data_IF_795915893915
#
_entry.id   IF_795915893915
#
_cell.length_a   1.000
_cell.length_b   1.000
_cell.length_c   1.000
_cell.angle_alpha   90.00
_cell.angle_beta   90.00
_cell.angle_gamma   90.00
#
_symmetry.space_group_name_H-M   'P 1'
#
loop_
_entity.id
_entity.type
_entity.pdbx_description
1 polymer ?
#
# COMPACT_ATOMS: atom_id res chain seq x y z
N UNK A 1 -35.86 -65.97 -12.45
CA UNK A 1 -35.46 -64.60 -12.28
C UNK A 1 -36.34 -64.30 -10.60
N UNK A 2 -35.87 -64.44 -9.79
CA UNK A 2 -35.93 -64.36 -8.27
C UNK A 2 -36.56 -62.99 -7.78
N UNK A 3 -37.38 -62.94 -7.13
CA UNK A 3 -38.15 -61.43 -6.78
C UNK A 3 -37.54 -60.89 -5.58
N UNK A 4 -36.08 -61.42 -5.52
CA UNK A 4 -34.95 -60.90 -4.41
C UNK A 4 -33.90 -59.79 -5.08
N UNK A 5 -34.08 -59.39 -6.70
CA UNK A 5 -33.24 -58.71 -7.05
C UNK A 5 -34.50 -57.12 -7.20
N UNK A 6 -35.65 -56.85 -7.11
CA UNK A 6 -36.15 -56.15 -7.05
C UNK A 6 -36.39 -55.18 -6.00
N UNK A 7 -36.05 -56.29 -5.01
CA UNK A 7 -35.81 -55.15 -3.37
C UNK A 7 -34.80 -54.49 -2.87
N UNK A 8 -33.62 -54.79 -3.36
CA UNK A 8 -32.45 -54.40 -3.42
C UNK A 8 -32.10 -52.76 -4.22
N UNK A 9 -33.26 -52.50 -5.24
CA UNK A 9 -32.85 -51.55 -5.81
C UNK A 9 -33.46 -50.30 -5.01
N UNK A 10 -34.80 -50.56 -3.93
CA UNK A 10 -35.46 -49.69 -3.35
C UNK A 10 -35.02 -48.38 -1.82
N UNK A 11 -33.56 -49.01 -1.81
CA UNK A 11 -33.51 -49.37 -0.53
C UNK A 11 -32.11 -48.49 -0.60
N UNK A 12 -31.96 -47.39 -1.53
CA UNK A 12 -31.45 -45.93 -1.66
C UNK A 12 -32.03 -45.03 -1.16
N UNK A 13 -32.97 -44.91 -1.31
CA UNK A 13 -33.84 -43.30 -0.74
C UNK A 13 -33.76 -42.75 0.83
N UNK A 14 -33.18 -43.78 1.73
CA UNK A 14 -32.95 -43.22 2.70
C UNK A 14 -31.87 -43.10 3.50
N UNK A 15 -31.21 -42.36 2.00
CA UNK A 15 -29.54 -41.38 2.69
C UNK A 15 -29.94 -40.33 3.19
N UNK A 16 -29.78 -39.99 4.68
CA UNK A 16 -30.26 -38.58 5.31
C UNK A 16 -29.11 -37.34 4.47
N UNK A 17 -29.99 -36.23 4.05
CA UNK A 17 -29.55 -35.04 3.49
C UNK A 17 -28.26 -35.05 3.78
N UNK A 18 -27.48 -34.78 3.21
CA UNK A 18 -26.15 -34.23 3.62
C UNK A 18 -26.07 -33.01 3.76
N UNK A 19 -26.35 -32.72 4.90
CA UNK A 19 -25.69 -31.16 5.50
C UNK A 19 -24.62 -30.56 4.93
N UNK A 20 -25.04 -29.84 4.33
CA UNK A 20 -24.19 -29.22 3.04
C UNK A 20 -23.61 -27.85 4.33
N UNK A 21 -22.87 -28.64 4.89
CA UNK A 21 -21.57 -27.21 5.68
C UNK A 21 -21.33 -25.76 4.47
N UNK A 22 -22.14 -24.91 5.04
CA UNK A 22 -22.13 -23.89 4.30
C UNK A 22 -20.20 -23.27 4.35
N UNK A 23 -19.86 -23.87 2.70
CA UNK A 23 -18.55 -23.37 3.08
C UNK A 23 -18.51 -21.67 3.05
N UNK A 24 -18.16 -21.27 3.73
CA UNK A 24 -17.65 -19.75 3.44
C UNK A 24 -17.03 -19.49 2.09
N UNK A 25 -17.39 -18.47 1.50
CA UNK A 25 -16.17 -18.02 0.18
C UNK A 25 -14.81 -18.14 0.30
N UNK A 26 -14.21 -18.80 -0.48
CA UNK A 26 -12.80 -19.03 -0.19
C UNK A 26 -11.77 -17.37 -0.17
N UNK A 27 -12.52 -16.48 -0.10
CA UNK A 27 -12.40 -14.72 0.33
C UNK A 27 -12.59 -14.75 1.97
N UNK A 28 -13.36 -15.44 2.39
CA UNK A 28 -13.96 -14.89 3.86
C UNK A 28 -13.01 -15.60 5.18
N UNK A 29 -12.34 -16.42 4.63
CA UNK A 29 -11.20 -16.76 5.95
C UNK A 29 -9.83 -16.07 5.69
N UNK A 30 -9.52 -15.03 5.03
CA UNK A 30 -8.65 -14.11 5.12
C UNK A 30 -9.15 -12.65 5.55
N UNK A 31 -10.59 -12.23 5.17
CA UNK A 31 -11.08 -11.37 5.51
C UNK A 31 -11.28 -10.76 6.86
N UNK A 32 -11.86 -12.13 7.35
CA UNK A 32 -12.18 -12.62 8.96
C UNK A 32 -11.25 -12.53 9.99
N UNK A 33 -9.98 -13.66 9.53
CA UNK A 33 -8.61 -13.30 10.36
C UNK A 33 -7.98 -11.73 10.12
N UNK A 34 -8.33 -10.84 9.06
CA UNK A 34 -7.73 -9.58 8.77
C UNK A 34 -8.67 -8.51 9.66
N UNK A 35 -10.20 -9.10 9.85
CA UNK A 35 -10.98 -8.19 10.37
C UNK A 35 -10.70 -8.92 12.25
N UNK A 36 -10.60 -9.65 12.18
CA UNK A 36 -10.17 -10.18 13.91
C UNK A 36 -8.93 -9.52 14.36
N UNK A 37 -7.76 -9.31 14.12
CA UNK A 37 -6.72 -9.05 13.84
C UNK A 37 -6.75 -7.13 14.11
N UNK A 38 -7.23 -6.98 12.89
CA UNK A 38 -7.92 -5.25 13.25
C UNK A 38 -8.19 -4.90 14.46
N UNK A 39 -9.60 -5.89 14.91
CA UNK A 39 -10.47 -5.66 16.07
C UNK A 39 -9.30 -6.05 17.27
N UNK A 40 -8.33 -6.96 17.59
CA UNK A 40 -7.75 -7.45 18.69
C UNK A 40 -6.95 -5.93 18.86
N UNK A 41 -5.92 -5.60 17.48
CA UNK A 41 -5.44 -4.56 18.01
C UNK A 41 -5.84 -2.99 18.76
N UNK A 42 -7.29 -2.57 17.60
CA UNK A 42 -8.15 -2.10 18.56
C UNK A 42 -8.18 -1.59 19.68
N UNK A 43 -8.81 -3.58 19.98
CA UNK A 43 -9.23 -3.67 21.35
C UNK A 43 -8.01 -3.38 22.39
N UNK A 44 -6.45 -3.84 22.16
CA UNK A 44 -5.65 -3.54 22.80
C UNK A 44 -5.53 -2.22 22.88
N UNK A 45 -5.15 -1.14 22.02
CA UNK A 45 -5.27 0.21 21.94
C UNK A 45 -6.21 0.85 22.83
N UNK A 46 -7.46 0.73 23.04
CA UNK A 46 -8.21 0.88 24.26
C UNK A 46 -7.92 1.12 25.39
N UNK A 47 -7.90 -0.70 25.83
CA UNK A 47 -7.05 -0.46 27.57
C UNK A 47 -5.90 -0.07 27.67
N UNK A 48 -5.19 0.46 26.74
CA UNK A 48 -3.90 1.19 26.92
C UNK A 48 -4.03 2.49 26.73
N UNK A 49 -5.14 2.99 26.47
CA UNK A 49 -5.38 4.40 26.22
C UNK A 49 -6.05 4.72 27.63
N UNK A 50 -6.48 4.25 28.77
CA UNK A 50 -7.63 4.30 30.03
C UNK A 50 -8.87 4.34 29.10
N UNK A 51 -9.04 3.99 27.45
CA UNK A 51 -10.93 4.48 27.49
C UNK A 51 -10.97 5.98 26.87
N UNK A 52 -9.43 6.66 26.53
CA UNK A 52 -9.75 7.78 26.11
C UNK A 52 -9.89 7.67 24.37
N UNK A 53 -11.30 8.42 24.23
CA UNK A 53 -12.16 8.21 22.46
C UNK A 53 -11.00 9.46 22.20
N UNK A 54 -10.24 10.50 22.76
CA UNK A 54 -9.70 11.33 21.64
C UNK A 54 -8.59 10.67 21.22
N UNK A 55 -7.65 9.67 21.94
CA UNK A 55 -6.99 9.44 21.30
C UNK A 55 -7.11 8.27 20.01
N UNK A 56 -8.10 7.14 20.63
CA UNK A 56 -8.42 6.54 19.43
C UNK A 56 -9.11 7.01 18.44
N UNK A 57 -9.37 7.97 18.55
CA UNK A 57 -9.65 9.08 16.95
C UNK A 57 -9.27 9.64 16.12
N UNK A 58 -7.92 9.96 16.87
CA UNK A 58 -6.64 10.72 16.57
C UNK A 58 -5.74 9.58 16.03
N UNK A 59 -5.78 8.22 16.80
CA UNK A 59 -5.31 6.89 15.87
C UNK A 59 -5.69 6.54 14.98
N UNK A 60 -7.20 6.44 14.64
CA UNK A 60 -8.01 6.31 13.52
C UNK A 60 -8.05 7.04 12.30
N UNK A 61 -7.81 8.21 12.74
CA UNK A 61 -8.06 9.55 10.86
C UNK A 61 -6.74 9.38 10.94
N UNK A 62 -5.36 9.65 11.70
CA UNK A 62 -4.28 9.32 11.28
C UNK A 62 -3.48 8.41 10.29
N UNK A 63 -4.12 6.89 11.07
CA UNK A 63 -3.97 6.05 10.71
C UNK A 63 -4.97 5.53 9.28
N UNK A 64 -5.80 5.87 9.09
CA UNK A 64 -6.97 6.17 7.86
C UNK A 64 -5.83 7.17 6.75
N UNK A 65 -5.57 7.90 7.05
CA UNK A 65 -5.56 9.31 5.87
C UNK A 65 -3.66 8.67 5.94
N UNK A 66 -2.98 8.03 6.53
CA UNK A 66 -1.62 7.40 6.00
C UNK A 66 -1.37 5.72 4.93
N UNK A 67 -3.00 5.62 5.88
CA UNK A 67 -3.25 4.31 4.79
C UNK A 67 -3.70 4.45 3.63
N UNK A 68 -4.44 5.42 2.91
CA UNK A 68 -4.68 6.03 1.50
C UNK A 68 -3.01 6.24 0.89
N UNK A 69 -2.57 6.26 1.73
CA UNK A 69 -1.14 7.12 0.30
C UNK A 69 -0.37 5.84 0.92
N UNK A 70 -0.30 4.89 1.21
CA UNK A 70 0.33 3.20 1.89
C UNK A 70 -0.12 2.83 0.49
N UNK A 71 -1.96 2.96 0.46
CA UNK A 71 -2.60 1.87 -0.35
C UNK A 71 -2.09 2.59 -1.63
N UNK A 72 -1.73 3.65 -2.34
CA UNK A 72 -1.45 3.99 -3.67
C UNK A 72 -0.49 3.53 -3.59
N UNK A 73 0.90 3.71 -2.50
CA UNK A 73 2.12 2.90 -3.10
C UNK A 73 1.84 1.54 -3.45
N UNK A 74 1.21 0.96 -2.75
CA UNK A 74 0.79 -1.14 -2.83
C UNK A 74 0.35 -0.61 -4.37
N UNK A 75 -0.65 0.20 -5.00
CA UNK A 75 -1.13 0.10 -6.16
C UNK A 75 -0.23 0.15 -7.07
N UNK A 76 0.61 1.66 -7.19
CA UNK A 76 1.66 1.04 -8.14
C UNK A 76 3.15 0.10 -7.69
N UNK A 77 2.90 -0.87 -6.95
CA UNK A 77 3.80 -2.19 -6.73
C UNK A 77 3.03 -2.98 -7.16
N UNK A 78 1.96 -3.06 -7.62
CA UNK A 78 0.75 -4.37 -7.92
C UNK A 78 0.63 -4.50 -8.93
N UNK A 79 0.67 -2.77 -9.95
CA UNK A 79 0.74 -3.11 -11.30
C UNK A 79 1.97 -3.24 -11.55
N UNK A 80 3.43 -2.85 -11.12
CA UNK A 80 4.50 -2.95 -11.68
C UNK A 80 4.32 -4.37 -11.70
N UNK A 81 4.17 -5.03 -10.82
CA UNK A 81 3.99 -6.74 -10.95
C UNK A 81 3.32 -7.65 -11.89
N UNK A 82 2.01 -6.80 -11.73
CA UNK A 82 1.06 -7.57 -13.17
C UNK A 82 1.33 -7.54 -14.37
N UNK A 83 2.39 -6.44 -14.48
CA UNK A 83 3.01 -5.97 -15.68
C UNK A 83 3.99 -6.96 -16.45
N UNK A 84 5.37 -6.55 -15.27
CA UNK A 84 6.75 -7.14 -15.41
C UNK A 84 6.72 -8.35 -15.13
N UNK A 85 5.89 -8.83 -14.21
CA UNK A 85 6.26 -10.16 -13.28
C UNK A 85 7.38 -10.02 -12.44
N UNK A 86 7.63 -9.04 -12.15
CA UNK A 86 9.30 -8.35 -11.32
C UNK A 86 8.87 -8.00 -9.95
N UNK A 87 8.80 -8.28 -8.59
CA UNK A 87 8.83 -7.70 -7.43
C UNK A 87 10.01 -6.37 -7.47
N UNK A 88 9.74 -5.22 -7.30
CA UNK A 88 10.57 -4.15 -7.24
C UNK A 88 10.93 -3.64 -6.02
N UNK A 89 11.81 -3.77 -5.43
CA UNK A 89 12.20 -3.83 -4.00
C UNK A 89 12.63 -2.59 -3.68
N UNK A 90 13.29 -1.79 -5.13
CA UNK A 90 13.73 -0.66 -4.92
C UNK A 90 12.35 1.01 -4.58
N UNK A 91 10.97 0.50 -4.92
CA UNK A 91 9.95 0.83 -4.75
C UNK A 91 9.85 2.18 -3.89
N UNK A 92 10.10 1.74 -2.05
CA UNK A 92 10.35 2.67 -1.13
C UNK A 92 11.22 3.65 -1.46
N UNK A 93 12.56 3.47 -2.16
CA UNK A 93 13.48 4.46 -2.18
C UNK A 93 13.19 5.41 -3.19
N UNK A 94 12.52 4.62 -4.34
CA UNK A 94 11.88 5.36 -5.23
C UNK A 94 10.62 6.63 -4.80
N UNK A 95 9.62 6.42 -4.30
CA UNK A 95 9.26 6.98 -3.23
C UNK A 95 10.20 8.36 -2.42
N UNK A 96 10.91 7.92 -1.68
CA UNK A 96 11.60 8.64 -1.25
C UNK A 96 12.51 9.69 -1.89
N UNK A 97 13.12 9.10 -3.28
CA UNK A 97 13.82 9.97 -4.14
C UNK A 97 12.41 11.12 -4.46
N UNK A 98 11.22 10.72 -4.94
CA UNK A 98 10.16 11.46 -5.61
C UNK A 98 10.20 12.86 -4.20
N UNK A 99 10.08 11.79 -2.76
CA UNK A 99 9.82 13.75 -1.52
C UNK A 99 11.17 14.37 -1.84
N UNK A 100 12.58 13.95 -2.16
CA UNK A 100 13.48 14.76 -2.28
C UNK A 100 13.76 15.46 -3.41
N UNK A 101 13.28 15.38 -4.48
CA UNK A 101 12.71 16.05 -5.77
C UNK A 101 11.59 17.46 -5.31
N UNK A 102 10.61 16.54 -4.85
CA UNK A 102 9.57 17.46 -4.38
C UNK A 102 10.22 18.70 -3.33
N UNK A 103 11.77 18.44 -2.17
CA UNK A 103 11.91 19.21 -1.44
C UNK A 103 12.82 19.88 -2.08
N UNK A 104 13.70 19.76 -3.03
CA UNK A 104 14.45 20.53 -3.97
C UNK A 104 13.93 21.76 -5.23
N UNK A 105 12.97 21.09 -5.32
CA UNK A 105 12.04 22.13 -6.04
C UNK A 105 11.61 23.08 -5.31
N UNK A 106 10.37 22.65 -4.20
CA UNK A 106 10.25 23.97 -4.04
C UNK A 106 11.42 24.78 -2.60
N UNK A 107 12.19 23.98 -2.39
CA UNK A 107 13.07 25.32 -1.93
C UNK A 107 13.78 25.97 -2.39
N UNK A 108 13.99 25.93 -3.80
CA UNK A 108 15.08 26.39 -4.65
C UNK A 108 14.27 27.77 -5.22
N UNK A 109 12.92 26.96 -5.78
CA UNK A 109 12.35 27.89 -6.67
C UNK A 109 11.10 28.60 -5.88
N UNK A 110 10.90 28.45 -4.51
CA UNK A 110 9.73 28.89 -3.91
C UNK A 110 8.65 28.04 -4.08
N UNK A 111 8.49 27.30 -4.71
CA UNK A 111 6.52 27.02 -5.55
C UNK A 111 6.26 26.48 -4.09
N UNK A 112 5.03 26.16 -4.36
CA UNK A 112 3.98 25.19 -3.24
C UNK A 112 4.25 23.92 -3.74
N UNK A 113 4.39 23.13 -2.74
CA UNK A 113 4.60 21.77 -2.50
C UNK A 113 3.70 20.75 -3.82
N UNK A 114 2.59 21.24 -3.71
CA UNK A 114 1.50 20.43 -4.68
C UNK A 114 1.76 20.89 -6.28
N UNK A 115 2.48 22.42 -6.62
CA UNK A 115 2.96 22.76 -7.82
C UNK A 115 4.16 22.18 -8.57
N UNK A 116 5.04 21.41 -7.28
CA UNK A 116 6.37 21.18 -8.22
C UNK A 116 5.75 19.46 -8.39
N UNK A 117 4.94 18.97 -8.47
CA UNK A 117 4.21 17.37 -9.20
C UNK A 117 4.26 17.73 -10.86
N UNK A 118 4.35 18.93 -11.12
CA UNK A 118 4.64 19.28 -12.47
C UNK A 118 5.87 18.80 -12.98
N UNK A 119 7.24 19.09 -12.25
CA UNK A 119 8.62 19.06 -12.51
C UNK A 119 8.63 17.40 -11.14
N UNK A 120 8.33 17.12 -10.87
CA UNK A 120 8.78 15.67 -10.30
C UNK A 120 8.41 14.48 -10.70
N UNK A 121 6.48 14.67 -10.96
CA UNK A 121 6.41 13.76 -12.15
C UNK A 121 6.87 13.48 -13.16
N UNK A 122 7.37 14.16 -14.26
CA UNK A 122 8.60 13.96 -15.44
C UNK A 122 10.01 13.84 -14.38
N UNK A 123 10.44 13.99 -13.79
CA UNK A 123 11.75 13.64 -13.69
C UNK A 123 11.90 12.34 -13.23
N UNK A 124 10.56 11.96 -12.03
CA UNK A 124 10.80 10.25 -11.61
C UNK A 124 10.35 9.60 -13.08
N UNK A 125 9.54 9.67 -13.86
CA UNK A 125 9.04 9.28 -15.08
C UNK A 125 10.46 8.54 -15.96
N UNK A 126 11.15 9.98 -16.42
CA UNK A 126 12.39 10.06 -17.15
C UNK A 126 13.52 8.89 -16.25
N UNK A 127 13.56 8.90 -15.06
CA UNK A 127 14.37 8.32 -14.15
C UNK A 127 13.82 6.73 -14.22
N UNK A 128 12.79 6.41 -14.02
CA UNK A 128 12.11 4.99 -13.94
C UNK A 128 12.18 4.68 -15.55
N UNK A 129 12.17 5.33 -16.53
CA UNK A 129 12.26 5.04 -17.46
C UNK A 129 14.17 4.20 -18.15
N UNK A 130 14.74 5.14 -17.52
CA UNK A 130 16.07 4.78 -17.32
C UNK A 130 16.85 3.72 -16.77
N UNK A 131 16.21 3.78 -15.74
CA UNK A 131 16.78 2.10 -14.84
C UNK A 131 15.76 1.00 -15.72
N UNK A 132 14.71 0.84 -16.07
CA UNK A 132 13.91 0.11 -16.57
C UNK A 132 14.91 -0.19 -17.88
N UNK A 133 15.37 0.70 -19.03
CA UNK A 133 16.22 0.43 -19.90
C UNK A 133 17.76 -0.03 -19.58
N UNK A 134 18.14 0.98 -18.88
CA UNK A 134 19.59 0.17 -18.44
C UNK A 134 20.03 -1.13 -17.82
N UNK A 135 19.08 -0.90 -16.56
CA UNK A 135 19.08 -1.96 -15.76
C UNK A 135 17.95 -2.90 -15.80
N UNK A 136 16.51 -3.27 -16.05
CA UNK A 136 15.62 -4.06 -15.76
C UNK A 136 15.73 -5.01 -17.09
N UNK A 137 15.52 -3.96 -17.91
CA UNK A 137 15.69 -4.77 -19.81
C UNK A 137 16.88 -5.97 -19.81
N UNK A 138 18.22 -5.46 -19.06
CA UNK A 138 19.13 -6.05 -19.51
C UNK A 138 18.93 -7.57 -18.97
N UNK A 139 18.50 -7.36 -17.14
CA UNK A 139 18.48 -8.59 -16.93
C UNK A 139 16.74 -9.53 -17.21
N UNK A 140 16.51 -9.32 -18.18
CA UNK A 140 15.24 -9.98 -18.45
C UNK A 140 14.91 -11.26 -18.79
N UNK A 141 16.27 -11.64 -19.15
CA UNK A 141 16.83 -13.04 -20.13
C UNK A 141 17.04 -13.86 -18.92
N UNK A 142 17.24 -13.43 -17.61
CA UNK A 142 17.67 -14.15 -16.40
C UNK A 142 17.09 -14.60 -15.22
N UNK A 143 17.28 -15.30 -14.32
CA UNK A 143 16.72 -15.91 -13.35
C UNK A 143 15.70 -14.82 -12.60
N UNK A 144 14.44 -15.10 -12.26
CA UNK A 144 13.86 -14.32 -11.45
C UNK A 144 14.47 -13.63 -10.32
N UNK A 145 15.13 -14.79 -9.82
CA UNK A 145 16.04 -14.15 -8.13
C UNK A 145 17.09 -12.74 -8.24
N UNK A 146 17.52 -13.00 -9.44
CA UNK A 146 18.60 -12.22 -10.14
C UNK A 146 18.16 -10.84 -10.32
N UNK A 147 16.48 -10.87 -10.42
CA UNK A 147 15.90 -9.14 -11.01
C UNK A 147 15.74 -8.60 -9.77
N UNK A 148 15.50 -9.86 -8.42
CA UNK A 148 15.06 -9.05 -7.23
C UNK A 148 16.36 -8.49 -6.54
N UNK A 149 17.48 -9.21 -6.71
CA UNK A 149 19.00 -8.81 -5.88
C UNK A 149 18.62 -7.28 -6.81
N UNK A 150 19.04 -7.20 -8.12
CA UNK A 150 19.02 -5.76 -8.99
C UNK A 150 18.39 -4.68 -8.20
N UNK A 151 16.89 -4.89 -7.93
CA UNK A 151 16.17 -3.81 -7.40
C UNK A 151 16.55 -3.67 -6.31
N UNK A 152 16.96 -4.41 -5.23
CA UNK A 152 17.76 -4.36 -3.69
C UNK A 152 18.37 -3.50 -3.48
N UNK A 153 19.44 -3.53 -4.68
CA UNK A 153 20.86 -3.04 -4.40
C UNK A 153 20.24 -1.73 -5.19
N UNK A 154 19.72 -1.49 -6.48
CA UNK A 154 19.37 -0.34 -6.78
C UNK A 154 18.57 0.73 -5.58
N UNK A 155 17.80 -0.05 -5.01
CA UNK A 155 17.35 0.47 -3.53
C UNK A 155 18.52 1.35 -2.83
N UNK A 156 19.15 0.20 -2.40
CA UNK A 156 20.11 0.52 -1.45
C UNK A 156 20.95 1.75 -2.00
N UNK A 157 21.27 1.64 -3.58
CA UNK A 157 21.92 2.76 -4.23
C UNK A 157 21.72 4.35 -3.90
N UNK A 158 20.16 4.22 -4.36
CA UNK A 158 19.42 5.29 -4.05
C UNK A 158 19.15 6.04 -2.62
N UNK A 159 18.83 4.90 -1.86
CA UNK A 159 19.32 5.29 -0.30
C UNK A 159 20.47 6.40 -0.06
N UNK A 160 21.52 5.74 -0.01
CA UNK A 160 22.67 5.69 0.36
C UNK A 160 23.16 6.97 -0.52
N UNK A 161 22.69 7.14 -2.12
CA UNK A 161 23.33 8.20 -2.56
C UNK A 161 22.11 9.46 -2.30
N UNK A 162 21.31 9.29 -1.65
CA UNK A 162 20.63 10.60 -1.11
C UNK A 162 20.92 11.00 0.36
N UNK A 163 21.09 9.93 1.15
CA UNK A 163 22.20 9.73 2.22
C UNK A 163 23.64 11.29 1.86
N UNK A 164 24.03 10.68 1.02
CA UNK A 164 25.60 11.62 0.76
C UNK A 164 25.09 12.81 0.66
N UNK A 165 24.64 13.03 -0.84
CA UNK A 165 23.80 14.22 -1.11
C UNK A 165 23.28 15.34 -0.31
N UNK A 166 22.26 14.72 0.85
CA UNK A 166 21.62 15.56 1.75
C UNK A 166 21.54 15.37 3.63
N UNK A 167 22.65 14.60 3.80
CA UNK A 167 23.49 14.09 4.87
C UNK A 167 21.48 13.19 5.73
N UNK A 168 21.88 12.78 6.91
CA UNK A 168 20.91 12.12 7.96
C UNK A 168 19.98 12.99 8.32
N UNK A 169 20.51 14.37 8.22
CA UNK A 169 19.01 15.38 9.00
C UNK A 169 17.82 15.50 8.03
N UNK A 170 16.70 15.47 8.56
CA UNK A 170 14.96 15.42 8.35
C UNK A 170 14.98 16.69 7.51
N UNK A 171 14.67 16.46 6.47
CA UNK A 171 14.36 17.64 5.28
C UNK A 171 12.90 17.75 5.38
N UNK A 172 12.51 19.16 5.68
CA UNK A 172 10.82 19.24 5.39
C UNK A 172 10.34 20.20 4.63
N UNK A 173 9.52 20.51 3.81
CA UNK A 173 8.91 21.25 2.87
C UNK A 173 7.79 22.08 3.70
N UNK A 174 8.17 23.51 3.28
CA UNK A 174 7.18 24.40 4.18
C UNK A 174 6.11 24.66 3.40
N UNK A 175 4.41 24.17 4.07
CA UNK A 175 3.75 24.26 2.99
C UNK A 175 2.89 25.75 4.02
N UNK A 176 3.55 26.64 3.79
CA UNK A 176 2.45 28.33 3.84
C UNK A 176 1.95 27.90 5.45
N UNK A 177 0.90 28.94 5.39
CA UNK A 177 0.21 28.40 6.47
C UNK A 177 -0.57 26.76 6.30
N UNK A 178 -0.45 26.00 7.49
CA UNK A 178 -1.19 25.05 7.78
C UNK A 178 -2.34 24.85 8.07
N UNK A 179 -3.33 24.50 7.35
CA UNK A 179 -5.14 25.13 7.72
C UNK A 179 -5.29 23.56 8.51
N UNK A 180 -5.82 23.80 9.90
CA UNK A 180 -5.92 22.31 10.77
C UNK A 180 -7.35 22.26 11.10
N UNK A 181 -7.82 21.23 10.48
CA UNK A 181 -9.18 21.26 10.99
C UNK A 181 -9.57 19.70 11.99
N UNK A 182 -10.81 20.20 12.52
CA UNK A 182 -10.75 19.47 13.76
C UNK A 182 -11.80 18.20 13.63
N UNK A 183 -11.79 16.68 12.96
CA UNK A 183 -13.06 15.97 12.93
C UNK A 183 -13.48 14.68 13.53
N UNK A 184 -14.25 14.87 14.25
CA UNK A 184 -14.63 14.13 15.39
C UNK A 184 -13.67 14.64 16.59
N UNK A 185 -13.48 15.60 17.31
CA UNK A 185 -11.95 15.91 18.18
C UNK A 185 -10.91 14.88 17.70
N UNK A 186 -10.49 14.38 16.25
CA UNK A 186 -8.80 14.85 15.84
C UNK A 186 -8.46 15.45 15.14
N UNK A 187 -7.44 15.63 14.95
CA UNK A 187 -6.89 16.89 14.48
C UNK A 187 -5.91 16.10 13.20
N UNK A 188 -6.30 16.60 11.87
CA UNK A 188 -5.98 16.54 10.97
C UNK A 188 -5.51 18.03 9.82
N UNK A 189 -4.58 17.56 9.51
CA UNK A 189 -3.60 19.12 8.51
C UNK A 189 -4.32 18.93 7.24
N UNK A 190 -4.22 19.93 6.66
CA UNK A 190 -4.86 20.27 5.17
C UNK A 190 -3.86 19.24 4.12
N UNK A 191 -2.75 19.55 4.74
CA UNK A 191 -1.80 18.57 3.39
C UNK A 191 -2.27 17.21 3.65
N UNK A 192 -2.49 16.23 4.80
CA UNK A 192 -2.64 15.06 4.87
C UNK A 192 -4.07 15.01 4.15
N UNK A 193 -4.89 15.22 4.58
CA UNK A 193 -6.49 15.08 3.56
C UNK A 193 -6.37 15.46 2.25
N UNK A 194 -5.13 16.58 1.43
CA UNK A 194 -5.11 16.76 0.51
C UNK A 194 -4.57 15.27 0.05
N UNK A 195 -3.62 15.03 0.90
CA UNK A 195 -2.68 13.93 -0.21
C UNK A 195 -3.65 12.68 -0.24
N UNK A 196 -4.36 11.87 0.89
CA UNK A 196 -5.67 11.19 0.89
C UNK A 196 -6.17 11.32 -0.28
N UNK A 197 -7.33 12.20 -0.72
CA UNK A 197 -8.11 12.73 -1.46
C UNK A 197 -7.20 12.21 -2.65
N UNK A 198 -6.30 12.90 -2.71
CA UNK A 198 -5.98 12.57 -4.31
C UNK A 198 -5.44 11.35 -4.65
N UNK A 199 -4.72 10.37 -3.07
CA UNK A 199 -4.46 8.96 -3.68
C UNK A 199 -5.57 8.25 -3.57
N UNK A 200 -7.03 8.82 -3.00
CA UNK A 200 -8.28 7.38 -3.42
C UNK A 200 -8.40 8.15 -5.18
N UNK A 201 -8.51 9.45 -5.48
CA UNK A 201 -8.87 9.76 -6.83
C UNK A 201 -8.11 9.07 -7.87
N UNK A 202 -6.85 9.23 -7.84
CA UNK A 202 -5.47 7.90 -8.44
C UNK A 202 -5.56 6.58 -8.38
N UNK A 203 -6.34 6.17 -7.23
CA UNK A 203 -6.97 4.32 -6.71
C UNK A 203 -7.63 4.19 -7.95
N UNK A 204 -8.07 5.41 -8.11
CA UNK A 204 -10.08 4.76 -8.89
C UNK A 204 -9.83 5.41 -10.44
N UNK A 205 -8.78 5.77 -10.43
CA UNK A 205 -8.53 6.13 -12.17
C UNK A 205 -8.06 5.11 -12.36
#
# INVERSE_FOLDING_TARGET
>A
MSDTDTKALNDTSLAPPMRTRRQLPPNAKPVLVTLAIALGVFFIAYLRTDGSSLVLTQALVSGLLAGGVYGLVALGLTLIFGVLHVINFAQGALVTLGMYVTYVVSSNLGWNPYLTLVISVPVLFLFGALIQKVIINRSMGEQHANTLLLTLALGLLIENGLLLAFSGNPQSVRTGSETVYNIFGAVATQSRLIAFFGAMLLAIL
#
